data_IF_698862390581
#
_entry.id   IF_698862390581
#
_cell.length_a   1.000
_cell.length_b   1.000
_cell.length_c   1.000
_cell.angle_alpha   90.00
_cell.angle_beta   90.00
_cell.angle_gamma   90.00
#
_symmetry.space_group_name_H-M   'P 1'
#
loop_
_entity.id
_entity.type
_entity.pdbx_description
1 polymer ?
#
# COMPACT_ATOMS: atom_id res chain seq x y z
N UNK A 1 4.89 -26.37 15.46
CA UNK A 1 6.12 -26.92 15.06
C UNK A 1 6.54 -26.95 13.99
N UNK A 2 5.91 -27.52 12.96
CA UNK A 2 6.09 -27.66 11.88
C UNK A 2 5.16 -26.92 10.48
N UNK A 3 4.98 -25.00 11.25
CA UNK A 3 4.62 -24.30 10.31
C UNK A 3 6.10 -23.27 10.61
N UNK A 4 6.95 -22.11 10.27
CA UNK A 4 7.53 -21.38 10.24
C UNK A 4 7.52 -19.78 9.41
N UNK A 5 6.97 -19.20 10.24
CA UNK A 5 7.29 -17.62 9.56
C UNK A 5 8.22 -17.05 9.25
N UNK A 6 8.90 -16.71 8.38
CA UNK A 6 10.24 -15.51 7.74
C UNK A 6 9.48 -14.39 7.43
N UNK A 7 9.68 -13.53 8.58
CA UNK A 7 9.31 -11.57 8.27
C UNK A 7 10.96 -11.19 8.39
N UNK A 8 10.68 -10.34 7.48
CA UNK A 8 12.05 -8.74 7.24
C UNK A 8 12.13 -8.51 8.94
N UNK A 9 13.37 -8.34 9.25
CA UNK A 9 13.96 -7.75 10.88
C UNK A 9 13.96 -6.24 10.01
N UNK A 10 13.17 -5.31 10.23
CA UNK A 10 13.11 -4.10 10.25
C UNK A 10 12.75 -3.91 8.75
N UNK A 11 13.54 -3.27 7.69
CA UNK A 11 13.71 -3.25 6.17
C UNK A 11 14.15 -4.54 5.30
N UNK A 12 14.80 -5.57 5.84
CA UNK A 12 15.72 -6.88 5.47
C UNK A 12 15.22 -7.94 6.11
N UNK A 13 15.36 -9.18 4.94
CA UNK A 13 15.31 -10.21 5.61
C UNK A 13 17.08 -10.75 5.65
N UNK A 14 17.73 -10.87 6.89
CA UNK A 14 19.38 -10.87 6.66
C UNK A 14 19.84 -12.31 6.64
N UNK A 15 20.54 -12.67 6.03
CA UNK A 15 21.38 -13.99 6.20
C UNK A 15 21.35 -14.92 7.16
N UNK A 16 21.35 -14.39 8.37
CA UNK A 16 20.98 -14.78 9.89
C UNK A 16 19.58 -15.66 9.99
N UNK A 17 18.70 -15.06 9.42
CA UNK A 17 17.30 -15.83 9.33
C UNK A 17 17.48 -16.42 8.44
N UNK A 18 18.04 -16.71 7.41
CA UNK A 18 17.88 -17.84 6.71
C UNK A 18 18.94 -19.09 7.52
N UNK A 19 20.17 -18.75 7.74
CA UNK A 19 20.23 -20.03 8.12
C UNK A 19 19.90 -20.82 9.60
N UNK A 20 19.45 -19.97 10.41
CA UNK A 20 18.58 -20.40 11.03
C UNK A 20 17.68 -21.18 10.81
N UNK A 21 16.99 -20.73 9.52
CA UNK A 21 16.13 -21.80 9.14
C UNK A 21 16.35 -22.93 8.57
N UNK A 22 17.66 -22.84 7.88
CA UNK A 22 18.22 -24.30 7.14
C UNK A 22 18.82 -25.26 8.77
N UNK A 23 18.98 -24.86 9.71
CA UNK A 23 19.46 -25.21 11.15
C UNK A 23 18.21 -26.32 11.07
N UNK A 24 16.24 -26.24 10.51
CA UNK A 24 15.35 -26.76 10.80
C UNK A 24 14.98 -27.46 10.16
N UNK A 25 15.17 -27.35 8.72
CA UNK A 25 14.79 -27.70 7.37
C UNK A 25 15.51 -29.20 7.38
N UNK A 26 16.25 -29.48 8.10
CA UNK A 26 16.45 -30.99 8.42
C UNK A 26 15.98 -31.96 9.23
N UNK A 27 15.33 -31.12 10.46
CA UNK A 27 14.96 -31.99 11.29
C UNK A 27 13.46 -32.53 10.84
N UNK A 28 12.37 -33.61 11.09
CA UNK A 28 11.28 -34.34 10.21
C UNK A 28 10.32 -32.93 11.31
N UNK A 29 9.04 -32.91 10.63
CA UNK A 29 8.11 -32.72 11.38
C UNK A 29 7.86 -33.29 12.29
N UNK A 30 6.80 -32.68 13.19
CA UNK A 30 6.66 -33.49 14.24
C UNK A 30 4.82 -33.75 14.61
N UNK A 31 4.47 -33.19 13.77
CA UNK A 31 2.68 -33.22 14.08
C UNK A 31 1.90 -33.44 12.89
N UNK A 32 2.80 -33.03 11.65
CA UNK A 32 2.11 -33.36 10.07
C UNK A 32 3.15 -33.66 9.23
N UNK A 33 2.50 -34.21 7.84
CA UNK A 33 3.16 -34.93 7.65
C UNK A 33 4.27 -34.12 6.50
N UNK A 34 4.10 -32.78 6.74
CA UNK A 34 4.72 -31.92 6.03
C UNK A 34 5.56 -30.49 6.78
N UNK A 35 6.65 -29.86 6.58
CA UNK A 35 6.80 -28.98 7.18
C UNK A 35 6.91 -27.80 6.59
N UNK A 36 6.61 -26.63 6.52
CA UNK A 36 6.51 -25.60 5.64
C UNK A 36 6.97 -24.40 6.26
N UNK A 37 7.95 -23.68 5.69
CA UNK A 37 8.83 -22.73 5.56
C UNK A 37 7.94 -21.74 4.46
N UNK A 38 7.54 -20.74 5.46
CA UNK A 38 7.19 -19.36 4.54
C UNK A 38 8.26 -17.99 5.04
N UNK A 39 8.72 -17.47 3.73
CA UNK A 39 9.07 -16.16 3.82
C UNK A 39 8.21 -15.28 3.18
N UNK A 40 7.79 -14.49 4.03
CA UNK A 40 7.30 -13.05 3.47
C UNK A 40 7.99 -12.14 3.11
N UNK A 41 7.43 -11.39 2.44
CA UNK A 41 8.50 -10.19 1.67
C UNK A 41 9.50 -10.76 1.09
N UNK A 42 9.85 -11.59 0.53
CA UNK A 42 11.19 -12.21 0.51
C UNK A 42 11.55 -11.73 -0.91
N UNK A 43 11.21 -10.81 -1.63
CA UNK A 43 12.10 -9.57 -2.39
C UNK A 43 12.49 -8.87 -1.29
N UNK A 44 12.74 -8.72 0.35
CA UNK A 44 13.12 -7.59 0.74
C UNK A 44 14.59 -8.82 1.49
N UNK A 45 14.42 -10.37 1.06
CA UNK A 45 16.35 -10.58 1.47
C UNK A 45 17.07 -9.69 0.92
N UNK A 46 18.30 -10.37 2.02
CA UNK A 46 19.81 -9.70 0.96
C UNK A 46 20.13 -10.36 0.10
N UNK A 47 21.39 -10.15 -0.59
CA UNK A 47 21.54 -10.81 -1.74
C UNK A 47 22.26 -12.24 -1.31
N UNK A 48 23.13 -12.12 -0.16
CA UNK A 48 24.06 -13.38 0.75
C UNK A 48 22.55 -14.19 1.54
N UNK A 49 21.59 -13.40 1.67
CA UNK A 49 20.27 -14.50 2.53
C UNK A 49 19.94 -15.19 1.00
N UNK A 50 19.46 -14.85 0.00
CA UNK A 50 18.87 -15.41 -1.37
C UNK A 50 20.14 -15.83 -1.75
N UNK A 51 21.46 -16.35 -1.59
CA UNK A 51 22.87 -17.26 -1.70
C UNK A 51 22.56 -18.49 -1.09
N UNK A 52 22.83 -18.07 0.20
CA UNK A 52 22.45 -19.40 1.43
C UNK A 52 21.33 -20.29 0.59
N UNK A 53 20.20 -19.40 0.41
CA UNK A 53 18.85 -20.67 0.71
C UNK A 53 18.74 -21.73 -0.39
N UNK A 54 19.81 -20.98 -2.11
CA UNK A 54 19.81 -21.83 -3.08
C UNK A 54 19.95 -23.40 -2.95
N UNK A 55 20.85 -23.96 -1.74
CA UNK A 55 21.16 -25.30 -1.31
C UNK A 55 19.79 -25.98 -1.17
N UNK A 56 18.95 -25.46 -0.36
CA UNK A 56 18.00 -26.13 0.38
C UNK A 56 16.83 -26.04 -0.87
N UNK A 57 16.80 -25.33 -1.44
CA UNK A 57 15.62 -25.05 -2.85
C UNK A 57 16.28 -26.29 -4.42
N UNK A 58 17.72 -26.67 -4.35
CA UNK A 58 17.79 -27.45 -4.88
C UNK A 58 17.71 -28.56 -4.56
N UNK A 59 18.40 -29.13 -3.57
CA UNK A 59 17.98 -30.91 -2.51
C UNK A 59 17.04 -30.62 -1.78
N UNK A 60 15.94 -29.87 -1.76
CA UNK A 60 14.54 -29.86 -0.58
C UNK A 60 14.55 -31.00 0.16
N UNK A 61 14.11 -31.78 1.31
CA UNK A 61 13.84 -32.96 1.52
C UNK A 61 12.59 -33.16 1.07
N UNK A 62 11.72 -34.28 1.12
CA UNK A 62 10.85 -34.51 0.57
C UNK A 62 9.46 -34.38 1.59
N UNK A 63 9.71 -34.01 2.76
CA UNK A 63 8.97 -33.47 3.74
C UNK A 63 8.84 -32.00 3.76
N UNK A 64 9.84 -31.24 3.18
CA UNK A 64 9.88 -29.63 3.35
C UNK A 64 8.64 -28.86 1.86
N UNK A 65 8.04 -27.66 2.19
CA UNK A 65 7.72 -26.99 1.70
C UNK A 65 8.36 -25.44 1.88
N UNK A 66 8.63 -24.87 1.08
CA UNK A 66 9.05 -23.28 0.84
C UNK A 66 8.29 -22.56 0.34
N UNK A 67 7.86 -21.61 0.21
CA UNK A 67 7.14 -20.54 -0.01
C UNK A 67 7.53 -19.38 0.22
N UNK A 68 7.59 -18.43 -1.15
CA UNK A 68 8.49 -16.95 -1.03
C UNK A 68 7.16 -16.32 -1.46
N UNK A 69 6.90 -15.41 -0.68
CA UNK A 69 5.71 -15.06 -1.42
C UNK A 69 6.85 -13.39 -1.71
N UNK A 70 5.83 -12.78 -2.35
CA UNK A 70 6.63 -11.57 -3.21
C UNK A 70 5.83 -10.40 -3.89
N UNK A 71 5.84 -9.30 -3.38
CA UNK A 71 5.04 -7.95 -4.68
C UNK A 71 5.89 -7.58 -5.63
N UNK A 72 7.27 -8.09 -5.72
CA UNK A 72 8.25 -7.66 -6.35
C UNK A 72 9.06 -9.20 -7.12
N UNK A 73 8.65 -9.85 -7.77
CA UNK A 73 9.52 -10.27 -8.19
C UNK A 73 11.18 -10.26 -9.26
N UNK A 74 11.19 -8.99 -9.51
CA UNK A 74 12.51 -8.54 -9.97
C UNK A 74 13.62 -8.29 -9.62
N UNK A 75 12.98 -8.61 -7.76
CA UNK A 75 13.97 -8.25 -6.94
C UNK A 75 14.99 -9.67 -6.53
N UNK A 76 14.22 -10.55 -6.74
CA UNK A 76 14.57 -11.95 -6.59
C UNK A 76 15.58 -12.71 -7.63
N UNK A 77 16.77 -13.26 -7.66
CA UNK A 77 17.88 -13.91 -8.05
C UNK A 77 17.12 -14.80 -9.17
N UNK A 78 17.22 -14.76 -10.34
CA UNK A 78 17.22 -15.46 -11.21
C UNK A 78 17.33 -17.24 -10.88
N UNK A 79 18.61 -17.58 -10.18
CA UNK A 79 18.96 -18.91 -9.81
C UNK A 79 17.90 -18.89 -8.69
N UNK A 80 16.96 -18.18 -8.00
CA UNK A 80 15.74 -18.10 -7.06
C UNK A 80 14.92 -19.03 -8.06
N UNK A 81 14.55 -17.90 -8.97
CA UNK A 81 13.02 -18.27 -9.64
C UNK A 81 13.20 -19.34 -10.22
N UNK A 82 14.14 -20.09 -10.95
CA UNK A 82 14.31 -20.95 -11.52
C UNK A 82 14.27 -22.29 -11.12
N UNK A 83 14.33 -22.38 -9.21
CA UNK A 83 14.03 -23.04 -8.81
C UNK A 83 12.76 -23.19 -7.74
N UNK A 84 11.51 -22.48 -8.41
CA UNK A 84 10.18 -22.04 -7.57
C UNK A 84 9.78 -22.66 -8.69
N UNK A 85 8.14 -22.97 -8.58
CA UNK A 85 6.74 -22.84 -8.87
C UNK A 85 6.37 -21.15 -8.96
N UNK A 86 6.28 -20.72 -9.67
CA UNK A 86 5.74 -19.48 -10.08
C UNK A 86 4.02 -19.65 -10.03
N UNK A 87 3.67 -19.42 -8.95
CA UNK A 87 1.82 -18.89 -8.54
C UNK A 87 1.82 -17.17 -8.66
N UNK A 88 0.93 -16.82 -9.81
CA UNK A 88 0.59 -15.49 -9.85
C UNK A 88 -0.69 -15.09 -9.34
N UNK A 89 -1.04 -13.68 -8.47
CA UNK A 89 -2.21 -13.76 -8.02
C UNK A 89 -2.79 -12.16 -8.76
N UNK A 90 -3.77 -12.38 -8.97
CA UNK A 90 -4.29 -10.97 -9.59
C UNK A 90 -4.98 -10.11 -8.24
N UNK A 91 -5.36 -8.83 -8.84
CA UNK A 91 -5.74 -8.08 -7.82
C UNK A 91 -7.22 -8.80 -7.81
N UNK A 92 -8.16 -8.28 -6.84
CA UNK A 92 -9.69 -8.52 -6.76
C UNK A 92 -10.21 -7.92 -7.65
N UNK A 93 -11.44 -8.13 -8.60
CA UNK A 93 -12.21 -7.49 -9.12
C UNK A 93 -13.04 -6.67 -8.08
N UNK A 94 -13.62 -5.46 -8.36
CA UNK A 94 -14.81 -4.56 -7.24
C UNK A 94 -16.02 -5.50 -7.04
N UNK A 95 -16.38 -6.57 -7.58
CA UNK A 95 -17.48 -7.49 -7.34
C UNK A 95 -17.51 -8.44 -6.08
N UNK A 96 -15.56 -8.70 -6.30
CA UNK A 96 -15.26 -9.75 -5.22
C UNK A 96 -14.85 -8.76 -3.87
N UNK A 97 -14.53 -7.45 -3.65
CA UNK A 97 -14.50 -6.93 -2.51
C UNK A 97 -15.80 -6.48 -2.35
N UNK A 98 -16.70 -6.34 -2.73
CA UNK A 98 -18.30 -5.93 -2.49
C UNK A 98 -18.46 -7.51 -1.98
N UNK A 99 -18.11 -8.89 -2.40
CA UNK A 99 -18.92 -9.76 -1.98
C UNK A 99 -18.36 -10.24 -0.39
N UNK A 100 -17.16 -9.75 -0.12
CA UNK A 100 -16.01 -9.61 0.61
C UNK A 100 -16.67 -9.03 1.82
N UNK A 101 -17.16 -7.60 2.05
CA UNK A 101 -17.75 -6.69 1.88
C UNK A 101 -18.83 -7.42 3.10
N UNK A 102 -19.20 -7.76 2.52
CA UNK A 102 -20.55 -8.32 2.72
C UNK A 102 -20.88 -9.46 3.32
N UNK A 103 -20.14 -10.12 3.28
CA UNK A 103 -20.06 -10.87 4.15
C UNK A 103 -19.13 -11.01 5.17
N UNK A 104 -18.66 -9.53 6.21
CA UNK A 104 -18.17 -9.32 7.43
C UNK A 104 -18.89 -8.15 7.79
N UNK A 105 -19.69 -8.73 9.14
CA UNK A 105 -21.07 -8.07 9.77
C UNK A 105 -20.27 -6.77 10.50
N UNK A 106 -20.59 -5.70 9.83
CA UNK A 106 -19.94 -4.08 10.61
C UNK A 106 -19.81 -3.65 9.36
N UNK A 107 -19.12 -4.32 8.15
CA UNK A 107 -17.94 -3.69 7.42
C UNK A 107 -19.22 -2.55 6.34
N UNK A 108 -19.23 -1.78 6.25
CA UNK A 108 -19.68 -0.83 5.58
C UNK A 108 -19.49 -0.22 3.69
N UNK A 109 -19.94 -0.66 2.68
CA UNK A 109 -19.26 -0.19 1.47
C UNK A 109 -19.24 1.18 1.04
N UNK A 110 -17.84 0.79 0.65
CA UNK A 110 -17.31 2.51 1.07
C UNK A 110 -17.66 3.13 -0.97
N UNK A 111 -16.89 4.26 -0.86
CA UNK A 111 -17.74 4.75 -2.05
C UNK A 111 -16.79 4.44 -3.32
N UNK A 112 -17.31 4.21 -4.67
CA UNK A 112 -16.95 3.69 -6.05
C UNK A 112 -15.13 4.32 -5.81
N UNK A 113 -14.74 5.44 -5.38
CA UNK A 113 -13.78 6.24 -5.65
C UNK A 113 -12.79 5.44 -4.62
N UNK A 114 -12.97 4.70 -3.59
CA UNK A 114 -12.27 4.07 -2.32
C UNK A 114 -11.74 3.25 -2.86
N UNK A 115 -13.31 2.10 -3.54
CA UNK A 115 -13.02 0.73 -3.90
C UNK A 115 -12.09 0.74 -5.04
N UNK A 116 -12.28 1.44 -6.04
CA UNK A 116 -10.69 1.96 -7.10
C UNK A 116 -9.57 2.21 -6.15
N UNK A 117 -9.61 2.68 -4.81
CA UNK A 117 -8.20 3.13 -4.58
C UNK A 117 -7.48 1.48 -3.32
N UNK A 118 -8.48 0.88 -3.46
CA UNK A 118 -7.95 -0.44 -2.99
C UNK A 118 -7.93 -1.37 -4.22
N UNK A 119 -7.80 -0.95 -4.85
CA UNK A 119 -7.10 -1.77 -6.49
C UNK A 119 -6.88 -3.32 -6.18
N UNK A 120 -8.30 -3.89 -5.64
CA UNK A 120 -8.21 -5.59 -5.48
C UNK A 120 -7.67 -5.80 -4.21
N UNK A 121 -7.35 -5.04 -3.62
CA UNK A 121 -6.61 -5.63 -2.29
C UNK A 121 -7.72 -5.60 -0.64
N UNK A 122 -8.20 -6.56 -0.05
CA UNK A 122 -8.53 -6.62 0.85
C UNK A 122 -7.88 -5.84 2.42
N UNK A 123 -6.67 -6.10 2.08
CA UNK A 123 -5.86 -5.38 3.26
C UNK A 123 -5.86 -4.05 3.33
N UNK A 124 -6.27 -3.26 2.19
CA UNK A 124 -6.39 -1.84 1.85
C UNK A 124 -7.65 -1.58 2.28
N UNK A 125 -8.88 -2.10 1.59
CA UNK A 125 -9.95 -2.36 2.16
C UNK A 125 -10.22 -2.45 3.87
N UNK A 126 -9.76 -3.11 4.35
CA UNK A 126 -9.87 -3.19 5.93
C UNK A 126 -9.48 -1.86 6.35
N UNK A 127 -7.81 -1.33 5.82
CA UNK A 127 -7.64 0.03 6.66
C UNK A 127 -8.05 0.74 6.16
N UNK A 128 -9.06 0.73 4.77
CA UNK A 128 -10.15 1.72 4.78
C UNK A 128 -11.09 2.36 5.65
N UNK A 129 -11.67 1.02 5.48
CA UNK A 129 -13.08 0.97 6.39
C UNK A 129 -12.59 1.16 8.09
N UNK A 130 -11.25 0.79 8.65
CA UNK A 130 -11.05 1.14 9.76
C UNK A 130 -10.83 3.17 9.69
N UNK A 131 -10.49 3.62 9.24
CA UNK A 131 -10.57 4.70 8.67
C UNK A 131 -11.57 5.82 7.88
N UNK A 132 -12.78 5.27 7.91
CA UNK A 132 -13.66 5.65 6.69
C UNK A 132 -14.14 6.92 6.93
N UNK A 133 -14.14 7.46 8.05
CA UNK A 133 -14.92 9.05 8.42
C UNK A 133 -13.84 9.83 7.69
N UNK A 134 -12.37 9.30 8.10
CA UNK A 134 -11.30 10.23 7.55
C UNK A 134 -11.29 10.50 6.04
N UNK A 135 -11.55 9.69 5.46
CA UNK A 135 -11.46 8.96 3.92
C UNK A 135 -12.92 9.81 3.18
N UNK A 136 -14.18 9.76 3.93
CA UNK A 136 -15.30 10.72 3.44
C UNK A 136 -15.10 12.23 3.89
N UNK A 137 -14.67 12.39 4.83
CA UNK A 137 -13.74 13.77 5.08
C UNK A 137 -13.63 14.36 3.78
N UNK A 138 -12.05 13.65 3.66
CA UNK A 138 -11.28 14.30 2.40
C UNK A 138 -11.76 14.31 1.40
N UNK A 139 -12.74 13.20 0.84
CA UNK A 139 -13.68 13.24 -0.60
C UNK A 139 -14.57 14.58 -0.60
N UNK A 140 -15.50 14.67 0.42
CA UNK A 140 -16.38 15.68 0.75
C UNK A 140 -15.74 16.97 0.14
N UNK A 141 -14.79 17.13 1.03
CA UNK A 141 -13.97 18.80 0.82
C UNK A 141 -13.10 18.84 -0.24
N UNK A 142 -12.54 17.77 -0.49
CA UNK A 142 -11.72 17.97 -1.89
C UNK A 142 -12.82 18.22 -3.26
N UNK A 143 -14.06 17.48 -3.24
CA UNK A 143 -15.03 17.67 -4.06
C UNK A 143 -15.65 19.41 -4.00
N UNK A 144 -15.62 19.83 -3.02
CA UNK A 144 -16.06 20.58 -2.52
C UNK A 144 -15.01 22.03 -3.55
N UNK A 145 -13.83 21.58 -2.91
CA UNK A 145 -13.01 22.68 -3.76
C UNK A 145 -12.82 22.50 -5.31
N UNK A 146 -13.16 21.25 -5.62
CA UNK A 146 -12.65 21.16 -7.20
C UNK A 146 -13.98 22.05 -7.90
N UNK A 147 -14.72 21.74 -7.32
CA UNK A 147 -16.08 22.36 -7.77
C UNK A 147 -16.18 23.83 -7.30
N UNK A 148 -15.51 24.81 -6.97
CA UNK A 148 -15.06 26.38 -6.77
C UNK A 148 -16.22 26.03 -4.91
N UNK A 149 -16.43 25.38 -4.55
CA UNK A 149 -17.11 25.85 -3.94
C UNK A 149 -16.99 26.12 -1.95
N UNK A 150 -15.70 26.49 -2.15
CA UNK A 150 -14.96 26.94 -1.06
C UNK A 150 -14.29 28.38 -1.17
N UNK A 151 -15.07 29.55 -0.69
CA UNK A 151 -14.77 30.92 -1.24
C UNK A 151 -13.48 31.77 -0.91
N UNK A 152 -12.56 31.01 0.02
CA UNK A 152 -11.60 31.58 0.34
C UNK A 152 -10.51 30.49 1.13
N UNK A 153 -8.81 30.94 1.25
CA UNK A 153 -7.93 30.19 1.52
C UNK A 153 -8.34 29.81 2.94
N UNK A 154 -8.89 30.64 3.87
CA UNK A 154 -9.06 30.59 5.41
C UNK A 154 -10.06 29.53 5.39
N UNK A 155 -10.96 29.26 4.76
CA UNK A 155 -12.21 28.50 4.93
C UNK A 155 -11.82 27.19 4.41
N UNK A 156 -10.50 26.63 3.31
CA UNK A 156 -9.94 25.85 2.95
C UNK A 156 -9.04 25.28 4.06
N UNK A 157 -8.31 25.99 4.64
CA UNK A 157 -7.67 25.32 5.42
C UNK A 157 -8.02 24.94 6.82
N UNK A 158 -9.72 25.56 7.06
CA UNK A 158 -10.83 25.04 8.29
C UNK A 158 -11.25 23.41 7.43
N UNK A 159 -11.37 23.45 6.18
CA UNK A 159 -12.48 22.73 5.95
C UNK A 159 -11.21 21.17 5.90
N UNK A 160 -10.14 21.33 5.81
CA UNK A 160 -9.37 20.37 5.44
C UNK A 160 -8.73 19.98 6.85
N UNK A 161 -9.16 20.23 8.04
CA UNK A 161 -8.25 20.28 9.45
C UNK A 161 -8.27 18.64 9.25
N UNK A 162 -9.05 17.89 8.80
CA UNK A 162 -8.60 16.13 8.96
C UNK A 162 -7.21 15.71 8.11
N UNK A 163 -6.42 16.47 7.49
CA UNK A 163 -5.25 16.08 7.05
C UNK A 163 -3.98 16.25 8.25
N UNK A 164 -4.22 17.71 8.88
CA UNK A 164 -3.91 17.89 10.23
C UNK A 164 -3.70 16.99 11.00
N UNK A 165 -4.60 15.92 11.51
CA UNK A 165 -5.18 15.08 12.75
C UNK A 165 -4.52 13.76 12.02
N UNK A 166 -4.82 12.87 10.61
CA UNK A 166 -4.57 11.73 10.51
C UNK A 166 -3.15 11.65 10.23
N UNK A 167 -1.97 12.08 10.75
CA UNK A 167 -0.81 11.82 10.56
C UNK A 167 -0.13 10.42 10.14
N UNK A 168 -0.69 9.61 10.83
CA UNK A 168 -0.21 8.08 10.79
C UNK A 168 -1.03 7.47 9.15
N UNK A 169 -1.74 8.03 8.51
CA UNK A 169 -2.53 7.72 7.20
C UNK A 169 -2.87 8.73 6.20
N UNK A 170 -1.61 9.42 6.26
CA UNK A 170 -1.41 11.20 5.86
C UNK A 170 -1.39 10.77 4.60
N UNK A 171 -0.15 9.69 3.89
CA UNK A 171 0.25 9.45 2.41
C UNK A 171 -1.04 8.81 2.29
N UNK A 172 -1.90 7.73 2.45
CA UNK A 172 -2.92 7.21 2.13
C UNK A 172 -4.41 8.62 1.52
N UNK A 173 -4.39 9.31 2.70
CA UNK A 173 -5.64 10.03 2.46
C UNK A 173 -5.02 11.44 0.84
N UNK A 174 -3.70 11.58 0.99
CA UNK A 174 -3.23 12.09 -0.03
C UNK A 174 -2.93 11.62 -1.20
N UNK A 175 -2.91 9.84 -1.37
CA UNK A 175 -3.14 8.79 -2.48
C UNK A 175 -4.81 9.66 -3.34
N UNK A 176 -5.51 8.89 -1.65
CA UNK A 176 -7.02 9.65 -1.91
C UNK A 176 -7.39 11.11 -2.89
N UNK A 177 -7.11 11.55 -2.55
CA UNK A 177 -6.90 12.93 -2.89
C UNK A 177 -6.62 13.20 -4.22
N UNK A 178 -5.49 12.39 -5.38
CA UNK A 178 -4.95 12.27 -6.38
C UNK A 178 -6.05 11.43 -7.35
N UNK A 179 -6.65 10.15 -6.43
CA UNK A 179 -7.75 9.43 -7.05
C UNK A 179 -8.55 10.50 -7.52
N UNK A 180 -9.40 11.41 -6.77
CA UNK A 180 -10.30 12.06 -6.45
C UNK A 180 -10.18 13.19 -8.06
N UNK A 181 -8.91 13.48 -7.60
CA UNK A 181 -8.72 14.75 -9.18
C UNK A 181 -8.73 14.25 -10.21
N UNK A 182 -8.35 13.16 -10.15
CA UNK A 182 -8.46 11.74 -11.42
C UNK A 182 -9.16 12.04 -11.83
N UNK A 183 -10.29 11.14 -11.34
CA UNK A 183 -11.79 11.22 -11.73
C UNK A 183 -12.45 12.16 -12.08
N UNK A 184 -12.27 13.57 -11.19
CA UNK A 184 -12.80 14.63 -11.91
C UNK A 184 -12.28 15.10 -13.36
N UNK A 185 -10.92 15.08 -13.78
CA UNK A 185 -10.24 15.08 -14.91
C UNK A 185 -10.87 14.57 -15.83
N UNK A 186 -11.28 13.44 -15.45
CA UNK A 186 -11.93 12.36 -16.82
C UNK A 186 -13.48 12.72 -17.02
N UNK A 187 -13.72 13.51 -15.88
CA UNK A 187 -15.15 13.76 -16.44
C UNK A 187 -15.58 14.83 -17.04
N UNK A 188 -14.59 16.15 -16.80
CA UNK A 188 -14.52 17.86 -16.91
C UNK A 188 -13.86 17.84 -18.30
N UNK A 189 -13.58 17.71 -19.11
CA UNK A 189 -13.23 18.25 -20.70
C UNK A 189 -12.04 19.42 -20.53
N UNK A 190 -12.80 20.58 -19.34
CA UNK A 190 -12.04 21.66 -20.32
C UNK A 190 -10.77 22.14 -19.00
N UNK A 191 -10.47 21.35 -18.10
CA UNK A 191 -9.25 22.11 -17.04
C UNK A 191 -8.11 21.14 -17.01
N UNK A 192 -7.79 19.93 -17.73
CA UNK A 192 -6.72 19.01 -17.46
C UNK A 192 -5.34 19.75 -16.96
N UNK A 193 -4.49 21.04 -17.54
CA UNK A 193 -3.14 21.49 -17.23
C UNK A 193 -3.50 21.85 -15.55
N UNK A 194 -4.39 22.32 -15.31
CA UNK A 194 -4.36 22.91 -14.01
C UNK A 194 -4.51 21.85 -13.12
N UNK A 195 -5.53 20.75 -12.91
CA UNK A 195 -5.59 19.31 -12.33
C UNK A 195 -4.42 18.91 -12.47
N UNK A 196 -3.94 18.24 -13.18
CA UNK A 196 -2.47 17.61 -13.21
C UNK A 196 -1.15 18.42 -12.34
N UNK A 197 -1.39 19.89 -12.33
CA UNK A 197 -0.35 20.67 -11.33
C UNK A 197 -0.53 20.21 -10.06
N UNK A 198 -2.47 20.38 -9.72
CA UNK A 198 -2.58 19.88 -7.93
C UNK A 198 -2.34 18.28 -7.70
N UNK A 199 -1.83 17.40 -8.80
CA UNK A 199 -1.66 16.10 -8.70
C UNK A 199 -0.47 16.15 -8.14
N UNK A 200 0.94 16.93 -9.10
CA UNK A 200 2.12 17.65 -8.70
C UNK A 200 2.80 17.68 -7.63
N UNK A 201 1.96 18.79 -7.37
CA UNK A 201 1.60 19.45 -6.06
C UNK A 201 1.47 18.14 -4.25
N UNK A 202 0.48 17.40 -4.51
CA UNK A 202 0.42 16.66 -3.70
C UNK A 202 1.40 16.05 -3.67
N UNK A 203 2.02 15.25 -4.56
CA UNK A 203 3.09 14.17 -5.03
C UNK A 203 4.45 15.15 -4.00
N UNK A 204 5.19 16.30 -4.48
CA UNK A 204 5.92 17.28 -4.06
C UNK A 204 6.04 16.62 -2.35
N UNK A 205 4.48 17.18 -2.03
CA UNK A 205 4.28 17.20 -0.19
C UNK A 205 4.52 15.40 0.35
N UNK A 206 3.74 14.58 -0.52
CA UNK A 206 4.23 13.41 -0.03
C UNK A 206 5.75 13.12 0.42
N UNK A 207 6.42 13.72 -0.51
CA UNK A 207 8.09 13.39 -0.60
C UNK A 207 8.50 13.81 0.62
N UNK A 208 8.28 15.39 0.85
CA UNK A 208 8.69 16.42 1.51
C UNK A 208 7.72 15.57 3.40
N UNK A 209 6.94 15.32 3.22
CA UNK A 209 6.63 14.47 4.73
C UNK A 209 7.85 13.07 4.96
N UNK A 210 8.03 12.85 3.92
CA UNK A 210 8.60 11.56 4.29
C UNK A 210 10.35 12.06 4.34
N UNK A 211 10.47 13.02 4.34
CA UNK A 211 12.23 13.58 4.40
C UNK A 211 12.10 14.38 5.92
N UNK A 212 11.16 14.16 6.69
CA UNK A 212 10.65 14.75 8.02
C UNK A 212 10.86 16.03 7.94
N UNK A 213 10.44 16.78 7.15
CA UNK A 213 10.01 18.00 7.50
C UNK A 213 8.91 18.24 8.20
N UNK A 214 8.81 19.39 8.99
CA UNK A 214 7.85 20.02 9.89
C UNK A 214 6.86 19.78 8.86
N UNK A 215 5.90 18.98 9.56
CA UNK A 215 4.12 18.34 8.68
C UNK A 215 3.24 19.00 8.95
N UNK A 216 3.28 20.04 10.11
CA UNK A 216 2.29 21.01 9.71
C UNK A 216 2.10 22.02 8.69
N UNK A 217 3.54 22.28 8.43
CA UNK A 217 4.27 23.87 7.40
C UNK A 217 3.75 22.85 6.13
N UNK A 218 4.29 21.40 6.02
CA UNK A 218 4.03 20.69 4.47
C UNK A 218 2.17 20.71 4.27
N UNK A 219 1.21 20.50 5.05
CA UNK A 219 0.31 20.41 4.81
C UNK A 219 0.02 21.97 4.44
N UNK A 220 -0.26 23.29 5.60
CA UNK A 220 0.19 24.02 4.79
C UNK A 220 0.23 25.36 3.73
N UNK A 221 1.65 24.36 3.24
CA UNK A 221 2.38 24.46 1.85
C UNK A 221 1.72 23.97 0.65
N UNK A 222 0.98 22.31 0.89
CA UNK A 222 -0.10 21.72 0.50
C UNK A 222 -1.25 23.11 -0.02
N UNK A 223 -1.85 23.39 0.74
CA UNK A 223 -3.61 23.91 0.58
C UNK A 223 -2.91 25.45 -0.21
N UNK A 224 -2.11 26.14 0.75
CA UNK A 224 -1.88 27.21 -0.12
C UNK A 224 -1.63 26.98 -1.88
N UNK A 225 -0.70 26.50 -2.02
CA UNK A 225 -0.03 25.95 -3.33
C UNK A 225 -1.88 25.49 -4.20
N UNK A 226 -2.24 24.91 -3.71
CA UNK A 226 -3.56 24.21 -3.95
C UNK A 226 -4.59 25.50 -4.40
N UNK A 227 -4.72 26.43 -3.60
CA UNK A 227 -5.29 27.57 -3.44
C UNK A 227 -5.17 27.92 -5.07
N UNK A 228 -3.66 28.72 -4.89
CA UNK A 228 -3.15 29.73 -5.80
C UNK A 228 -3.65 29.24 -7.33
N UNK A 229 -3.75 27.59 -7.43
CA UNK A 229 -3.84 27.06 -8.54
C UNK A 229 -4.76 27.25 -8.98
N UNK A 230 -6.32 27.70 -8.58
CA UNK A 230 -7.73 27.79 -7.89
C UNK A 230 -7.49 28.98 -8.88
N UNK A 231 -6.55 30.20 -7.97
CA UNK A 231 -7.24 31.63 -8.29
C UNK A 231 -6.69 32.15 -9.60
N UNK A 232 -5.30 31.77 -10.18
CA UNK A 232 -4.97 32.29 -11.35
C UNK A 232 -5.41 31.64 -12.52
N UNK A 233 -5.94 32.92 -13.05
CA UNK A 233 -7.30 32.71 -14.11
C UNK A 233 -6.28 32.73 -15.39
#
# INVERSE_FOLDING_TARGET
PDFVLIEPDGNSIKIAQIREMQENVYTKPIVSSKKVFVINDSDKMTEEAQNSLLKTLEEPPEYIMIILITANENKLLNTIKSRCLKISFNNLETSDLISYINSVQGMQVPSENLLKMCNGSIGKLMKVNENLEEYNAVESTTNNFLNGKIPNVVKMLSQFEILYKSKEIINDLLDYMIVIIYEYINKSKDYRAKFLNLIAIIEDTKNRIVLNNNYDMCIDNLLLKMWEETVEK
#
